data_IF_869150706180
#
_entry.id   IF_869150706180
#
_cell.length_a   1.000
_cell.length_b   1.000
_cell.length_c   1.000
_cell.angle_alpha   90.00
_cell.angle_beta   90.00
_cell.angle_gamma   90.00
#
_symmetry.space_group_name_H-M   'P 1'
#
loop_
_entity.id
_entity.type
_entity.pdbx_description
1 polymer ?
#
# COMPACT_ATOMS: atom_id res chain seq x y z
N UNK A 1 -3.38 -38.64 14.89
CA UNK A 1 -3.15 -37.77 13.65
C UNK A 1 -2.05 -36.98 13.38
N UNK A 2 -1.10 -36.85 13.56
CA UNK A 2 -0.16 -35.70 13.45
C UNK A 2 -0.40 -34.53 12.53
N UNK A 3 -0.41 -33.42 12.58
CA UNK A 3 -1.08 -32.16 11.94
C UNK A 3 0.45 -32.16 11.12
N UNK A 4 0.07 -32.12 9.71
CA UNK A 4 1.01 -31.99 8.77
C UNK A 4 2.11 -30.43 9.17
N UNK A 5 2.96 -30.30 8.81
CA UNK A 5 3.50 -29.02 9.23
C UNK A 5 3.51 -28.17 7.91
N UNK A 6 3.80 -27.06 8.28
CA UNK A 6 3.34 -25.69 7.26
C UNK A 6 4.35 -25.83 5.97
N UNK A 7 5.37 -26.68 6.11
CA UNK A 7 5.85 -26.76 4.91
C UNK A 7 5.93 -27.95 3.98
N UNK A 8 4.82 -29.12 4.47
CA UNK A 8 3.90 -30.21 3.73
C UNK A 8 3.05 -29.83 3.32
N UNK A 9 2.32 -28.68 3.50
CA UNK A 9 0.72 -27.98 3.26
C UNK A 9 1.38 -27.54 2.20
N UNK A 10 2.64 -26.60 1.81
CA UNK A 10 3.12 -25.85 0.89
C UNK A 10 3.06 -26.04 -0.25
N UNK A 11 3.09 -27.25 -0.25
CA UNK A 11 3.83 -28.36 -1.73
C UNK A 11 2.35 -28.69 -2.25
N UNK A 12 1.15 -28.64 -1.37
CA UNK A 12 -0.19 -28.65 -1.85
C UNK A 12 -0.91 -27.55 -2.47
N UNK A 13 -0.32 -26.66 -2.73
CA UNK A 13 -0.86 -25.31 -3.58
C UNK A 13 -1.62 -25.50 -4.75
N UNK A 14 -2.58 -25.09 -4.64
CA UNK A 14 -2.71 -25.59 -6.08
C UNK A 14 -2.51 -23.76 -7.16
N UNK A 15 -2.88 -25.02 -8.76
CA UNK A 15 -2.40 -23.70 -9.44
C UNK A 15 -3.18 -22.03 -9.34
N UNK A 16 -2.98 -21.00 -9.36
CA UNK A 16 -3.41 -19.69 -9.36
C UNK A 16 -4.05 -20.02 -10.62
N UNK A 17 -5.30 -19.28 -10.40
CA UNK A 17 -6.35 -18.94 -11.20
C UNK A 17 -5.96 -17.73 -11.53
N UNK A 18 -6.32 -17.32 -13.03
CA UNK A 18 -5.37 -15.97 -13.43
C UNK A 18 -6.55 -15.08 -13.49
N UNK A 19 -8.27 -15.09 -13.39
CA UNK A 19 -9.09 -14.52 -13.77
C UNK A 19 -9.14 -13.47 -12.89
N UNK A 20 -9.18 -12.09 -13.58
CA UNK A 20 -9.18 -10.73 -12.49
C UNK A 20 -7.76 -10.53 -12.65
N UNK A 21 -7.01 -11.26 -12.86
CA UNK A 21 -5.23 -10.56 -12.33
C UNK A 21 -4.57 -10.31 -13.90
N UNK A 22 -3.72 -9.16 -13.29
CA UNK A 22 -2.74 -8.34 -14.62
C UNK A 22 -1.45 -9.85 -14.81
N UNK A 23 -0.65 -9.39 -15.68
CA UNK A 23 0.35 -10.55 -15.87
C UNK A 23 1.22 -10.53 -15.14
N UNK A 24 1.63 -9.15 -14.67
CA UNK A 24 2.42 -9.02 -13.50
C UNK A 24 2.32 -9.50 -12.05
N UNK A 25 0.37 -9.71 -11.86
CA UNK A 25 0.72 -10.05 -10.37
C UNK A 25 0.42 -11.29 -10.44
N UNK A 26 0.11 -12.09 -11.78
CA UNK A 26 0.32 -13.55 -11.72
C UNK A 26 1.70 -14.03 -12.10
N UNK A 27 2.27 -13.62 -12.61
CA UNK A 27 4.03 -14.26 -12.25
C UNK A 27 4.08 -13.81 -10.96
N UNK A 28 4.05 -12.78 -10.36
CA UNK A 28 4.56 -12.13 -9.01
C UNK A 28 4.12 -13.31 -7.95
N UNK A 29 2.72 -13.94 -7.83
CA UNK A 29 2.30 -15.12 -6.94
C UNK A 29 2.42 -16.00 -7.20
N UNK A 30 2.89 -16.16 -9.03
CA UNK A 30 3.41 -18.04 -9.36
C UNK A 30 4.73 -18.22 -8.84
N UNK A 31 5.87 -16.93 -8.93
CA UNK A 31 6.89 -17.07 -8.60
C UNK A 31 7.25 -17.04 -6.99
N UNK A 32 6.01 -16.59 -6.18
CA UNK A 32 5.84 -16.42 -4.84
C UNK A 32 5.86 -17.81 -4.67
N UNK A 33 4.86 -18.90 -4.72
CA UNK A 33 4.23 -20.11 -4.65
C UNK A 33 5.50 -21.05 -5.05
N UNK A 34 5.78 -20.48 -6.18
CA UNK A 34 7.17 -21.84 -6.74
C UNK A 34 8.38 -21.38 -5.00
N UNK A 35 8.31 -20.45 -4.84
CA UNK A 35 9.83 -20.23 -4.24
C UNK A 35 9.13 -20.62 -2.66
N UNK A 36 7.85 -20.76 -2.06
CA UNK A 36 7.75 -21.28 -1.12
C UNK A 36 7.85 -22.94 -1.21
N UNK A 37 6.92 -23.49 -2.29
CA UNK A 37 7.33 -24.73 -2.12
C UNK A 37 8.83 -25.27 -2.15
N UNK A 38 9.63 -24.44 -3.19
CA UNK A 38 11.27 -24.57 -2.67
C UNK A 38 12.17 -24.70 -1.76
N UNK A 39 11.12 -24.57 -0.13
CA UNK A 39 11.47 -23.74 1.02
C UNK A 39 12.41 -22.78 0.75
N UNK A 40 12.29 -22.00 -0.10
CA UNK A 40 12.77 -20.39 -0.03
C UNK A 40 12.34 -19.61 0.68
N UNK A 41 11.77 -18.78 2.22
CA UNK A 41 10.84 -18.65 2.84
C UNK A 41 11.06 -17.51 2.41
N UNK A 42 12.03 -16.69 2.16
CA UNK A 42 12.96 -15.43 1.60
C UNK A 42 12.38 -15.00 0.95
N UNK A 43 11.70 -14.00 0.06
CA UNK A 43 11.12 -13.64 -1.49
C UNK A 43 10.64 -11.56 -1.40
N UNK A 44 11.49 -11.10 -2.09
CA UNK A 44 11.41 -9.75 -2.75
C UNK A 44 10.83 -9.92 -4.04
N UNK A 45 9.45 -9.43 -3.83
CA UNK A 45 9.08 -9.21 -5.11
C UNK A 45 8.75 -7.36 -5.69
N UNK A 46 9.87 -7.08 -6.64
CA UNK A 46 9.49 -5.43 -6.82
C UNK A 46 8.49 -5.61 -7.99
N UNK A 47 7.82 -4.50 -7.84
CA UNK A 47 6.69 -4.06 -8.69
C UNK A 47 6.45 -2.54 -8.52
N UNK A 48 6.00 -2.23 -9.87
CA UNK A 48 5.79 -0.54 -10.65
C UNK A 48 4.66 -0.30 -9.08
N UNK A 49 4.69 1.18 -9.27
CA UNK A 49 3.53 2.22 -8.43
C UNK A 49 2.32 1.93 -9.23
N UNK A 50 1.22 1.30 -9.37
CA UNK A 50 -0.22 1.24 -9.52
C UNK A 50 -0.14 -0.04 -10.54
N UNK A 51 0.65 -0.88 -10.05
CA UNK A 51 0.41 -2.26 -10.67
C UNK A 51 -0.35 -2.86 -9.63
N UNK A 52 -0.98 -3.03 -8.65
CA UNK A 52 -1.27 -3.75 -7.94
C UNK A 52 -0.87 -4.32 -6.83
N UNK A 53 0.43 -4.02 -6.00
CA UNK A 53 0.84 -4.39 -5.09
C UNK A 53 0.05 -4.85 -3.55
N UNK A 54 -0.49 -4.15 -3.38
CA UNK A 54 -1.49 -4.86 -2.41
C UNK A 54 -2.29 -5.32 -2.48
N UNK A 55 -2.81 -5.37 -3.65
CA UNK A 55 -3.61 -6.76 -4.01
C UNK A 55 -2.83 -8.23 -4.00
N UNK A 56 -1.88 -7.55 -5.08
CA UNK A 56 -1.32 -8.92 -5.02
C UNK A 56 -0.88 -9.32 -3.96
N UNK A 57 -0.30 -9.04 -2.60
CA UNK A 57 -0.08 -9.44 -1.50
C UNK A 57 -1.25 -9.82 -0.80
N UNK A 58 -2.37 -9.11 -0.78
CA UNK A 58 -3.65 -10.04 -0.18
C UNK A 58 -4.10 -10.82 -0.99
N UNK A 59 -4.14 -11.36 -2.43
CA UNK A 59 -3.97 -12.38 -2.83
C UNK A 59 -3.54 -13.22 -2.59
N UNK A 60 -1.95 -13.38 -2.24
CA UNK A 60 -0.94 -14.07 -1.61
C UNK A 60 -1.52 -14.39 -0.28
N UNK A 61 -1.20 -14.06 0.51
CA UNK A 61 -2.32 -14.25 1.79
C UNK A 61 -3.30 -15.09 2.28
N UNK A 62 -4.60 -14.40 1.37
CA UNK A 62 -5.70 -15.04 1.24
C UNK A 62 -5.25 -16.69 0.55
N UNK A 63 -4.71 -17.46 -0.31
CA UNK A 63 -3.61 -18.16 -0.72
C UNK A 63 -3.40 -19.19 0.55
N UNK A 64 -2.58 -18.40 1.09
CA UNK A 64 -1.77 -19.56 2.35
C UNK A 64 -2.70 -19.22 3.48
N UNK A 65 -3.73 -18.62 3.50
CA UNK A 65 -4.71 -19.07 4.73
C UNK A 65 -5.51 -19.97 4.10
N UNK A 66 -5.68 -19.97 3.14
CA UNK A 66 -7.28 -21.16 2.46
C UNK A 66 -6.59 -22.59 2.61
N UNK A 67 -5.61 -22.48 1.47
CA UNK A 67 -4.89 -23.87 0.80
C UNK A 67 -3.77 -24.15 2.02
N UNK A 68 -2.91 -23.37 2.17
CA UNK A 68 -2.03 -23.79 3.58
C UNK A 68 -2.03 -23.83 4.95
N UNK A 69 -3.41 -22.80 5.28
CA UNK A 69 -3.87 -23.09 6.91
C UNK A 69 -2.86 -21.88 7.49
N UNK A 70 -2.62 -21.15 6.81
CA UNK A 70 -1.70 -20.32 7.73
C UNK A 70 -3.01 -19.23 8.91
N UNK A 71 -2.30 -19.28 10.22
CA UNK A 71 -3.32 -18.63 11.24
C UNK A 71 -2.69 -17.26 11.78
N UNK A 72 -1.12 -16.82 11.43
CA UNK A 72 -0.98 -15.02 11.96
C UNK A 72 -0.15 -14.94 10.81
N UNK A 73 -0.61 -13.93 10.03
CA UNK A 73 -0.25 -12.58 9.05
C UNK A 73 0.47 -11.55 9.65
N UNK A 74 1.28 -10.94 9.95
CA UNK A 74 2.10 -10.02 9.78
C UNK A 74 1.77 -8.94 8.98
N UNK A 75 1.22 -7.87 8.26
CA UNK A 75 1.16 -7.27 7.11
C UNK A 75 1.66 -5.79 7.76
N UNK A 76 3.09 -5.25 7.31
CA UNK A 76 3.96 -4.39 7.80
C UNK A 76 3.67 -3.13 6.86
N UNK A 77 3.98 -1.98 7.28
CA UNK A 77 3.35 -0.95 6.65
C UNK A 77 4.29 0.42 7.20
N UNK A 78 4.79 1.60 6.16
CA UNK A 78 5.39 2.42 6.40
C UNK A 78 4.85 3.63 7.30
N UNK A 79 3.77 3.77 7.12
CA UNK A 79 3.02 4.96 7.41
C UNK A 79 2.00 4.82 8.42
N UNK A 80 0.67 5.27 9.44
CA UNK A 80 -0.21 4.62 9.59
C UNK A 80 -1.30 5.53 8.34
N UNK A 81 -1.10 6.30 7.78
CA UNK A 81 -2.28 6.11 6.67
C UNK A 81 -2.04 5.28 5.83
N UNK A 82 -0.84 4.50 5.04
CA UNK A 82 -0.76 3.76 4.54
C UNK A 82 -1.45 2.49 5.35
N UNK A 83 -1.44 2.01 6.56
CA UNK A 83 -2.23 0.93 7.04
C UNK A 83 -3.77 1.46 7.08
N UNK A 84 -3.98 2.57 6.92
CA UNK A 84 -5.74 2.57 7.00
C UNK A 84 -5.98 1.93 5.32
N UNK A 85 -4.95 2.58 4.03
CA UNK A 85 -5.42 2.27 3.10
C UNK A 85 -5.01 0.40 2.97
N UNK A 86 -4.61 -0.15 3.32
CA UNK A 86 -4.12 -1.36 3.47
C UNK A 86 -5.42 -1.91 3.66
N UNK A 87 -5.73 -1.62 5.57
CA UNK A 87 -7.22 -2.23 5.72
C UNK A 87 -8.42 -1.69 4.90
N UNK A 88 -8.62 -0.89 4.56
CA UNK A 88 -10.13 -0.84 3.16
C UNK A 88 -9.71 -1.78 2.30
N UNK A 89 -8.50 -1.50 1.64
CA UNK A 89 -8.32 -3.00 0.58
C UNK A 89 -8.20 -3.97 0.69
N UNK A 90 -8.40 -4.72 2.33
CA UNK A 90 -8.87 -6.00 2.70
C UNK A 90 -10.30 -6.19 3.10
N UNK A 91 -11.11 -5.20 2.97
CA UNK A 91 -12.24 -4.81 3.23
C UNK A 91 -12.97 -5.03 1.99
N UNK A 92 -12.44 -4.45 0.73
CA UNK A 92 -12.62 -4.45 -0.19
C UNK A 92 -12.58 -5.43 -1.55
N UNK A 93 -11.34 -6.41 -0.92
CA UNK A 93 -10.86 -7.55 -1.69
C UNK A 93 -12.16 -8.91 -1.86
N UNK A 94 -12.62 -9.20 -2.91
CA UNK A 94 -13.59 -10.47 -3.43
C UNK A 94 -12.56 -11.33 -3.90
N UNK A 95 -12.37 -13.00 -3.17
CA UNK A 95 -11.27 -13.84 -4.02
C UNK A 95 -12.27 -14.13 -5.13
N UNK A 96 -11.24 -14.48 -5.92
CA UNK A 96 -12.21 -14.95 -7.03
C UNK A 96 -12.98 -16.41 -7.07
N UNK A 97 -12.64 -17.00 -6.09
CA UNK A 97 -13.12 -18.48 -5.73
C UNK A 97 -14.40 -18.76 -4.73
N UNK A 98 -14.52 -17.22 -3.87
CA UNK A 98 -15.71 -17.22 -3.14
C UNK A 98 -16.54 -16.19 -3.16
N UNK A 99 -17.49 -15.44 -2.93
CA UNK A 99 -18.70 -14.71 -2.98
C UNK A 99 -18.36 -14.03 -2.04
N UNK A 100 -17.87 -14.32 -0.71
CA UNK A 100 -17.31 -13.28 0.39
C UNK A 100 -16.46 -12.31 0.28
N UNK A 101 -16.55 -11.33 1.39
CA UNK A 101 -15.27 -10.31 1.16
C UNK A 101 -14.42 -11.16 2.27
N UNK A 102 -13.04 -10.87 1.96
CA UNK A 102 -11.94 -10.80 2.30
C UNK A 102 -12.21 -11.34 4.27
N UNK A 103 -12.49 -10.13 4.71
CA UNK A 103 -13.06 -9.96 6.17
C UNK A 103 -14.34 -10.58 6.58
N UNK A 104 -14.91 -11.35 5.51
CA UNK A 104 -16.15 -12.18 5.93
C UNK A 104 -15.41 -13.65 5.91
N UNK A 105 -14.56 -13.91 5.62
CA UNK A 105 -13.39 -14.81 5.69
C UNK A 105 -12.61 -15.26 7.00
N UNK A 106 -11.67 -14.00 7.08
CA UNK A 106 -10.80 -13.86 7.96
C UNK A 106 -11.18 -12.61 8.58
N UNK A 107 -10.77 -12.51 9.96
CA UNK A 107 -10.37 -11.43 10.94
C UNK A 107 -9.02 -10.63 10.60
N UNK A 108 -9.35 -9.27 10.43
CA UNK A 108 -8.22 -8.50 9.88
C UNK A 108 -8.46 -7.36 10.75
N UNK A 109 -7.21 -6.60 11.38
CA UNK A 109 -7.16 -6.26 12.54
C UNK A 109 -6.01 -5.02 12.66
N UNK A 110 -6.00 -3.61 12.59
CA UNK A 110 -4.97 -3.17 12.49
C UNK A 110 -4.56 -2.44 14.37
N UNK A 111 -3.25 -3.11 14.32
CA UNK A 111 -2.60 -3.25 15.69
C UNK A 111 -2.78 -1.31 15.92
N UNK A 112 -3.08 -1.02 16.93
CA UNK A 112 -2.78 0.28 18.05
C UNK A 112 -2.18 -0.14 18.85
N UNK A 113 -1.89 -1.52 19.76
CA UNK A 113 -0.95 -1.78 21.17
C UNK A 113 -0.20 -3.21 20.74
N UNK A 114 0.71 -3.81 21.61
CA UNK A 114 1.31 -4.66 21.63
C UNK A 114 0.82 -5.89 21.86
N UNK A 115 -1.03 -5.49 22.22
CA UNK A 115 -2.08 -6.45 22.24
C UNK A 115 -2.61 -7.28 20.91
N UNK A 116 -2.58 -8.75 21.06
CA UNK A 116 -2.89 -9.39 20.00
C UNK A 116 -3.74 -10.00 19.47
N UNK A 117 -5.09 -10.13 19.05
CA UNK A 117 -6.41 -10.75 19.33
C UNK A 117 -6.25 -12.02 18.60
N UNK A 118 -6.96 -12.90 19.46
CA UNK A 118 -6.56 -14.64 19.84
C UNK A 118 -7.54 -14.68 18.22
N UNK A 119 -8.77 -14.44 17.72
CA UNK A 119 -9.19 -14.45 16.70
C UNK A 119 -8.76 -13.78 15.36
N UNK A 120 -7.69 -13.39 15.09
CA UNK A 120 -7.31 -12.51 14.00
C UNK A 120 -6.56 -13.02 13.41
N UNK A 121 -6.29 -13.42 12.02
CA UNK A 121 -5.52 -14.58 11.14
C UNK A 121 -4.94 -12.87 10.66
N UNK A 122 -4.94 -12.25 10.15
CA UNK A 122 -4.09 -10.62 9.86
C UNK A 122 -3.97 -9.88 10.48
N UNK A 123 -2.91 -8.84 11.00
CA UNK A 123 -2.27 -7.83 11.69
C UNK A 123 -1.97 -6.74 10.97
N UNK A 124 -2.42 -5.91 10.40
CA UNK A 124 -1.82 -4.59 9.88
C UNK A 124 -0.75 -4.03 10.99
N UNK A 125 0.26 -3.85 10.70
CA UNK A 125 1.13 -2.79 11.87
C UNK A 125 2.11 -1.73 11.06
N UNK A 126 1.83 -0.31 11.89
CA UNK A 126 3.05 0.53 11.10
C UNK A 126 4.58 0.22 11.81
N UNK A 127 5.49 0.20 10.95
CA UNK A 127 6.61 0.58 11.15
C UNK A 127 6.81 1.52 12.70
N UNK A 128 7.05 0.73 13.87
CA UNK A 128 7.52 1.80 14.95
C UNK A 128 8.53 3.15 14.48
N UNK A 129 8.20 4.54 13.92
CA UNK A 129 9.25 5.01 14.27
C UNK A 129 9.52 5.80 15.35
N UNK A 130 9.28 5.75 16.30
CA UNK A 130 9.28 6.18 17.90
C UNK A 130 10.76 5.54 18.56
N UNK A 131 10.87 4.26 18.15
CA UNK A 131 11.91 3.47 18.54
C UNK A 131 13.37 3.29 17.37
N UNK A 132 13.44 4.97 16.59
CA UNK A 132 14.27 4.75 16.10
C UNK A 132 15.89 4.95 16.52
N UNK A 133 15.74 5.89 17.45
CA UNK A 133 16.49 6.22 18.05
C UNK A 133 17.07 4.99 19.27
N UNK A 134 16.77 3.92 19.32
CA UNK A 134 17.14 2.53 20.09
C UNK A 134 17.57 1.79 18.84
N UNK A 135 17.22 1.76 17.60
CA UNK A 135 17.79 1.10 16.54
C UNK A 135 19.64 1.24 16.61
N UNK A 136 20.08 0.46 16.95
CA UNK A 136 21.82 0.32 16.42
C UNK A 136 21.85 -0.38 15.18
N UNK A 137 23.54 0.14 14.61
CA UNK A 137 23.94 -0.51 13.36
C UNK A 137 24.43 -2.11 13.85
N UNK A 138 23.78 -2.64 12.49
CA UNK A 138 23.94 -4.26 12.48
C UNK A 138 24.64 -4.44 11.40
N UNK A 139 25.59 -3.51 10.73
CA UNK A 139 26.41 -3.40 9.94
C UNK A 139 27.68 -3.67 10.08
N UNK A 140 28.28 -3.85 9.88
CA UNK A 140 30.13 -3.62 10.20
C UNK A 140 31.03 -4.09 9.31
N UNK A 141 32.12 -3.20 8.25
CA UNK A 141 32.56 -3.74 7.47
C UNK A 141 33.20 -5.04 7.47
N UNK A 142 33.92 -5.42 8.71
CA UNK A 142 34.66 -6.68 9.15
C UNK A 142 34.42 -7.83 9.51
N UNK A 143 33.50 -7.44 10.88
CA UNK A 143 32.37 -8.54 11.26
C UNK A 143 31.16 -8.62 10.69
N UNK A 144 30.71 -7.80 10.39
CA UNK A 144 29.22 -8.43 9.64
C UNK A 144 28.50 -7.82 8.34
N UNK A 145 29.47 -7.97 7.31
CA UNK A 145 29.62 -6.73 6.19
C UNK A 145 28.01 -7.28 5.03
N UNK A 146 27.04 -8.28 6.00
CA UNK A 146 25.76 -8.44 5.36
C UNK A 146 24.99 -8.18 6.43
N UNK A 147 25.17 -6.74 7.50
CA UNK A 147 24.41 -6.41 8.39
C UNK A 147 23.37 -5.50 7.37
N UNK A 148 22.04 -5.37 8.18
CA UNK A 148 21.15 -4.16 6.77
C UNK A 148 20.77 -3.16 7.27
N UNK A 149 21.23 -2.87 8.60
CA UNK A 149 20.88 -1.56 9.14
C UNK A 149 22.55 -0.80 9.18
N UNK A 150 22.83 0.23 7.94
CA UNK A 150 24.12 0.91 8.20
C UNK A 150 23.64 2.42 8.12
N UNK A 151 24.75 2.95 9.19
CA UNK A 151 24.40 4.55 9.46
C UNK A 151 25.60 4.57 8.16
N UNK A 152 25.21 5.97 7.61
CA UNK A 152 25.92 6.49 6.86
C UNK A 152 26.15 8.34 7.47
N UNK A 153 27.33 9.19 7.33
CA UNK A 153 27.87 10.81 7.53
C UNK A 153 27.35 11.23 6.47
N UNK A 154 26.99 12.71 6.72
CA UNK A 154 26.99 13.83 5.84
C UNK A 154 28.15 13.45 4.64
N UNK A 155 28.99 13.49 5.13
CA UNK A 155 30.21 13.46 3.75
C UNK A 155 30.45 12.26 2.98
N UNK A 156 29.92 11.28 3.89
CA UNK A 156 29.86 9.78 2.76
C UNK A 156 28.66 10.03 1.81
N UNK A 157 27.63 10.84 2.28
CA UNK A 157 26.42 10.93 1.18
C UNK A 157 26.88 12.01 0.21
N UNK A 158 27.16 13.02 0.58
CA UNK A 158 27.90 13.88 -0.21
C UNK A 158 28.73 13.36 -1.10
N UNK A 159 29.43 12.70 -1.16
CA UNK A 159 30.43 12.14 -2.29
C UNK A 159 30.34 11.18 -3.21
N UNK A 160 28.89 10.83 -2.50
CA UNK A 160 28.13 9.90 -4.14
C UNK A 160 27.82 10.58 -5.55
N UNK A 161 28.08 10.18 -6.27
CA UNK A 161 28.14 10.80 -7.61
C UNK A 161 26.60 10.82 -8.15
N UNK A 162 25.47 10.33 -7.37
CA UNK A 162 24.29 10.94 -7.61
C UNK A 162 23.28 11.36 -6.28
N UNK A 163 23.93 11.94 -5.68
CA UNK A 163 23.38 12.39 -4.10
C UNK A 163 22.17 13.07 -4.42
N UNK A 164 21.03 12.94 -5.01
CA UNK A 164 19.50 13.65 -5.00
C UNK A 164 18.86 13.35 -3.86
N UNK A 165 19.00 14.88 -2.95
CA UNK A 165 18.71 15.20 -1.76
C UNK A 165 17.03 16.11 -2.07
N UNK A 166 16.27 15.32 -3.31
CA UNK A 166 15.12 16.25 -3.22
C UNK A 166 13.88 15.27 -2.70
N UNK A 167 13.56 15.58 -1.62
CA UNK A 167 12.92 15.34 -0.86
C UNK A 167 11.59 15.78 -1.45
N UNK A 168 11.10 15.50 -2.32
CA UNK A 168 9.62 15.52 -3.15
C UNK A 168 8.26 15.77 -2.47
N UNK A 169 8.77 14.49 -1.28
CA UNK A 169 7.50 14.77 0.02
C UNK A 169 7.05 15.56 0.74
N UNK A 170 8.00 16.41 0.73
CA UNK A 170 7.92 17.19 2.14
C UNK A 170 7.17 18.60 1.56
N UNK A 171 5.78 18.57 1.70
CA UNK A 171 4.53 19.17 0.76
C UNK A 171 5.25 20.87 1.84
N UNK A 172 4.98 21.90 1.07
CA UNK A 172 4.40 23.06 1.32
C UNK A 172 2.92 23.03 2.29
N UNK A 173 2.78 23.17 3.51
CA UNK A 173 1.44 23.30 3.49
C UNK A 173 0.31 24.30 2.58
N UNK A 174 1.31 25.26 1.79
CA UNK A 174 0.42 26.49 0.98
C UNK A 174 0.42 26.33 -0.15
N UNK A 175 1.07 24.33 -0.27
CA UNK A 175 0.73 23.91 -1.78
C UNK A 175 -0.61 23.25 -1.92
N UNK A 176 -1.70 23.60 -2.37
CA UNK A 176 -2.82 22.95 -2.30
C UNK A 176 -3.37 21.51 -3.05
N UNK A 177 -3.52 20.67 -2.20
CA UNK A 177 -4.17 19.21 -2.22
C UNK A 177 -3.75 18.73 -4.13
N UNK A 178 -2.86 18.83 -4.82
CA UNK A 178 -3.06 18.22 -6.31
C UNK A 178 -2.87 17.11 -6.15
N UNK A 179 -2.64 16.28 -5.20
CA UNK A 179 -3.26 14.48 -5.52
C UNK A 179 -4.74 14.22 -4.98
N UNK A 180 -5.19 15.26 -5.08
CA UNK A 180 -7.33 14.92 -4.56
C UNK A 180 -7.72 15.81 -5.24
N UNK A 181 -7.11 16.16 -6.47
CA UNK A 181 -8.04 16.88 -7.42
C UNK A 181 -9.25 15.47 -7.87
N UNK A 182 -10.51 16.37 -8.21
CA UNK A 182 -11.39 15.66 -8.95
C UNK A 182 -10.76 15.18 -10.24
N UNK A 183 -11.51 13.81 -10.72
CA UNK A 183 -11.52 13.91 -12.06
C UNK A 183 -11.18 15.05 -13.33
N UNK A 184 -10.64 15.26 -14.44
CA UNK A 184 -10.57 16.44 -14.70
C UNK A 184 -12.14 17.06 -15.68
N UNK A 185 -12.70 15.84 -15.74
CA UNK A 185 -13.93 16.29 -16.47
C UNK A 185 -14.78 17.20 -15.30
N UNK A 186 -14.90 16.69 -14.00
CA UNK A 186 -15.69 16.91 -13.13
C UNK A 186 -15.60 18.64 -12.33
N UNK A 187 -13.50 19.15 -12.32
CA UNK A 187 -13.12 20.03 -12.92
C UNK A 187 -13.61 20.58 -13.71
N UNK A 188 -13.83 20.37 -15.10
CA UNK A 188 -13.99 21.26 -16.23
C UNK A 188 -15.29 21.73 -16.02
N UNK A 189 -16.25 20.99 -15.40
CA UNK A 189 -17.43 21.13 -15.20
C UNK A 189 -18.10 22.37 -14.31
N UNK A 190 -16.66 22.47 -12.80
CA UNK A 190 -17.02 23.27 -11.94
C UNK A 190 -16.24 24.69 -12.69
N UNK A 191 -15.30 24.90 -13.35
CA UNK A 191 -14.96 26.15 -13.78
C UNK A 191 -15.64 26.29 -14.63
N UNK A 192 -16.68 25.89 -15.61
CA UNK A 192 -17.80 26.03 -16.55
C UNK A 192 -18.98 27.10 -15.53
N UNK A 193 -18.96 26.62 -14.54
CA UNK A 193 -19.98 26.53 -13.58
C UNK A 193 -20.03 28.16 -12.92
N UNK A 194 -19.00 28.16 -12.58
CA UNK A 194 -18.18 29.46 -11.80
C UNK A 194 -18.39 30.83 -13.06
N UNK A 195 -17.77 30.24 -14.12
CA UNK A 195 -17.67 31.25 -15.25
C UNK A 195 -18.83 31.89 -15.69
N UNK A 196 -19.99 30.91 -16.03
CA UNK A 196 -21.27 31.12 -15.86
C UNK A 196 -22.04 31.92 -14.90
N UNK A 197 -21.82 31.64 -13.48
CA UNK A 197 -22.38 32.53 -12.60
C UNK A 197 -21.64 33.90 -12.72
N UNK A 198 -20.82 34.24 -12.69
CA UNK A 198 -19.18 35.11 -13.22
C UNK A 198 -20.19 36.05 -14.01
N UNK A 199 -20.25 35.29 -15.26
CA UNK A 199 -20.65 36.16 -16.33
C UNK A 199 -22.35 37.04 -15.93
N UNK A 200 -23.22 35.93 -15.35
CA UNK A 200 -24.77 36.62 -15.24
C UNK A 200 -24.35 37.36 -13.87
N UNK A 201 -23.39 37.25 -13.12
CA UNK A 201 -23.17 38.61 -12.31
C UNK A 201 -22.88 40.02 -12.90
N UNK A 202 -22.16 39.91 -13.93
CA UNK A 202 -21.43 41.03 -15.01
C UNK A 202 -22.69 41.69 -15.43
N UNK A 203 -23.44 40.74 -16.47
CA UNK A 203 -24.90 41.44 -17.47
C UNK A 203 -25.55 41.60 -16.32
N UNK A 204 -26.26 41.26 -15.08
CA UNK A 204 -26.76 41.93 -13.95
C UNK A 204 -26.47 43.63 -13.72
N UNK A 205 -25.00 43.74 -13.69
CA UNK A 205 -24.44 44.84 -13.65
C UNK A 205 -24.41 45.68 -14.44
N UNK A 206 -24.26 45.04 -15.91
CA UNK A 206 -24.23 45.91 -17.05
C UNK A 206 -25.96 46.75 -17.55
N UNK A 207 -26.83 45.57 -17.21
CA UNK A 207 -28.06 45.85 -17.15
C UNK A 207 -28.88 46.98 -16.16
N UNK A 208 -28.49 47.02 -14.70
CA UNK A 208 -28.18 48.04 -14.11
C UNK A 208 -27.94 49.49 -14.43
N UNK A 209 -26.70 49.46 -14.74
CA UNK A 209 -25.97 50.58 -15.80
C UNK A 209 -26.70 51.29 -16.91
N UNK A 210 -27.30 50.28 -17.38
CA UNK A 210 -28.00 50.76 -18.54
C UNK A 210 -29.58 51.41 -17.94
N UNK A 211 -29.88 51.83 -17.31
CA UNK A 211 -31.58 52.05 -16.35
C UNK A 211 -31.32 53.18 -15.38
N UNK A 212 -30.02 53.82 -15.68
CA UNK A 212 -29.41 55.30 -14.95
C UNK A 212 -29.71 56.47 -15.91
N UNK A 213 -30.64 56.80 -17.32
CA UNK A 213 -30.59 58.20 -17.11
C UNK A 213 -32.29 58.24 -17.64
N UNK A 214 -32.98 58.89 -16.85
CA UNK A 214 -34.00 59.91 -16.97
C UNK A 214 -33.51 61.27 -18.53
#
# INVERSE_FOLDING_TARGET
>A
MFARSLRDRLQDLPALDPTGLRACQIDAITNLDASLKAAKPRILVQMATGSGKTFTAITSIYRLLKHARVRRVLFLVDTRNLGEQAEQEFLAYTPSDDNRKFTELYTVTRLASSHLPTDAEVFIACCNPDNRHKRKETWHAEKNPTGRWRKFTHAELAARDKTSLDLFWLKDDSLADLDNLPEPADLAEEIIENIEAGLANFRTVAASLGKSVP
#
